data_IF_388929755680
#
_entry.id   IF_388929755680
#
_cell.length_a   1.000
_cell.length_b   1.000
_cell.length_c   1.000
_cell.angle_alpha   90.00
_cell.angle_beta   90.00
_cell.angle_gamma   90.00
#
_symmetry.space_group_name_H-M   'P 1'
#
loop_
_entity.id
_entity.type
_entity.pdbx_description
1 polymer ?
#
# COMPACT_ATOMS: atom_id res chain seq x y z
N UNK A 1 5.44 26.39 -9.04
CA UNK A 1 5.37 25.51 -10.26
C UNK A 1 5.98 24.34 -10.02
N UNK A 2 5.74 22.85 -9.96
CA UNK A 2 6.24 21.86 -10.08
C UNK A 2 7.14 21.27 -10.73
N UNK A 3 7.96 20.76 -10.05
CA UNK A 3 9.67 20.26 -10.68
C UNK A 3 9.13 19.21 -11.34
N UNK A 4 10.45 19.22 -12.81
CA UNK A 4 9.92 17.60 -13.47
C UNK A 4 9.88 16.77 -12.72
N UNK A 5 10.46 16.74 -12.32
CA UNK A 5 10.73 15.13 -10.84
C UNK A 5 9.45 14.80 -10.34
N UNK A 6 8.62 16.15 -9.78
CA UNK A 6 7.54 16.30 -8.70
C UNK A 6 6.36 15.69 -9.73
N UNK A 7 6.51 15.93 -10.91
CA UNK A 7 5.53 15.96 -11.99
C UNK A 7 5.44 14.31 -12.50
N UNK A 8 7.01 13.69 -12.30
CA UNK A 8 7.00 12.15 -12.96
C UNK A 8 6.55 11.76 -11.84
N UNK A 9 6.68 11.97 -10.28
CA UNK A 9 6.40 11.17 -9.09
C UNK A 9 5.09 11.20 -9.02
N UNK A 10 4.34 12.21 -9.26
CA UNK A 10 2.79 12.00 -9.17
C UNK A 10 2.40 11.52 -10.22
N UNK A 11 3.08 11.14 -11.63
CA UNK A 11 2.52 10.19 -12.79
C UNK A 11 2.90 8.74 -12.46
N UNK A 12 4.12 8.70 -11.83
CA UNK A 12 4.19 7.38 -11.27
C UNK A 12 3.22 6.73 -10.39
N UNK A 13 2.92 7.50 -9.63
CA UNK A 13 1.82 7.42 -8.14
C UNK A 13 0.54 7.03 -9.00
N UNK A 14 -0.05 8.19 -9.56
CA UNK A 14 -1.36 8.29 -10.27
C UNK A 14 -1.29 6.47 -11.45
N UNK A 15 -0.41 6.39 -12.10
CA UNK A 15 0.00 4.91 -13.08
C UNK A 15 -0.63 3.57 -11.96
N UNK A 16 0.23 3.98 -10.92
CA UNK A 16 0.23 2.50 -9.53
C UNK A 16 -1.02 2.01 -9.69
N UNK A 17 -1.91 3.77 -8.64
CA UNK A 17 -3.01 3.78 -8.41
C UNK A 17 -4.15 3.12 -9.36
N UNK A 18 -3.75 3.69 -10.25
CA UNK A 18 -5.06 2.66 -11.28
C UNK A 18 -5.04 1.59 -11.88
N UNK A 19 -3.54 1.28 -11.81
CA UNK A 19 -3.48 -0.39 -11.73
C UNK A 19 -4.20 -1.02 -10.70
N UNK A 20 -4.20 -0.56 -9.40
CA UNK A 20 -4.49 -1.16 -8.06
C UNK A 20 -6.17 -1.57 -8.70
N UNK A 21 -6.44 -0.17 -8.66
CA UNK A 21 -8.28 -0.22 -8.63
C UNK A 21 -8.55 -0.84 -10.07
N UNK A 22 -8.20 -1.14 -11.24
CA UNK A 22 -8.51 -1.80 -12.36
C UNK A 22 -8.33 -3.28 -11.94
N UNK A 23 -7.29 -3.38 -10.94
CA UNK A 23 -7.07 -5.51 -10.45
C UNK A 23 -8.05 -5.58 -9.78
N UNK A 24 -8.26 -5.01 -8.53
CA UNK A 24 -9.19 -5.01 -7.77
C UNK A 24 -10.82 -4.86 -7.99
N UNK A 25 -11.26 -3.91 -9.22
CA UNK A 25 -12.44 -4.26 -9.53
C UNK A 25 -12.66 -5.30 -10.85
N UNK A 26 -11.67 -5.46 -10.93
CA UNK A 26 -11.70 -6.95 -11.73
C UNK A 26 -11.66 -8.37 -11.14
N UNK A 27 -11.06 -7.90 -10.20
CA UNK A 27 -11.38 -9.27 -9.04
C UNK A 27 -12.51 -9.65 -8.49
N UNK A 28 -13.65 -8.44 -8.17
CA UNK A 28 -14.77 -8.15 -7.40
C UNK A 28 -15.56 -8.60 -8.21
N UNK A 29 -15.79 -7.85 -9.28
CA UNK A 29 -16.44 -8.19 -10.52
C UNK A 29 -16.56 -10.14 -11.23
N UNK A 30 -15.69 -10.47 -10.77
CA UNK A 30 -15.03 -12.08 -11.86
C UNK A 30 -15.65 -12.72 -10.45
N UNK A 31 -15.21 -12.54 -9.40
CA UNK A 31 -15.68 -13.47 -8.03
C UNK A 31 -16.47 -12.99 -7.25
N UNK A 32 -17.35 -12.04 -7.05
CA UNK A 32 -18.60 -11.19 -6.62
C UNK A 32 -18.41 -11.90 -5.17
N UNK A 33 -17.13 -12.68 -4.79
CA UNK A 33 -17.33 -13.47 -2.97
C UNK A 33 -16.56 -12.38 -2.29
N UNK A 34 -16.90 -12.34 -0.91
CA UNK A 34 -16.06 -12.11 -0.05
C UNK A 34 -15.08 -13.24 0.89
N UNK A 35 -13.81 -12.84 0.55
CA UNK A 35 -12.60 -13.87 0.74
C UNK A 35 -11.88 -13.52 1.23
N UNK A 36 -10.31 -13.64 1.84
CA UNK A 36 -9.20 -13.69 2.48
C UNK A 36 -8.89 -12.68 0.88
N UNK A 37 -8.56 -12.84 -0.07
CA UNK A 37 -8.20 -12.19 -0.94
C UNK A 37 -9.00 -11.06 -1.53
N UNK A 38 -10.32 -11.05 -1.70
CA UNK A 38 -10.79 -9.76 -1.94
C UNK A 38 -10.83 -8.61 -0.75
N UNK A 39 -10.67 -8.97 1.02
CA UNK A 39 -11.13 -7.71 1.63
C UNK A 39 -9.39 -7.58 1.44
N UNK A 40 -8.01 -8.04 1.90
CA UNK A 40 -7.11 -7.63 1.32
C UNK A 40 -6.86 -6.48 0.22
N UNK A 41 -7.11 -6.67 -1.24
CA UNK A 41 -7.23 -6.00 -2.27
C UNK A 41 -8.53 -4.52 -1.62
N UNK A 42 -9.57 -5.00 -0.73
CA UNK A 42 -10.20 -4.06 -1.02
C UNK A 42 -9.60 -2.75 0.33
N UNK A 43 -9.13 -3.42 1.27
CA UNK A 43 -8.48 -2.46 1.80
C UNK A 43 -7.45 -1.46 1.60
N UNK A 44 -6.07 -2.69 0.96
CA UNK A 44 -5.30 -1.78 0.26
C UNK A 44 -5.58 -0.38 -0.68
N UNK A 45 -6.66 -0.84 -1.91
CA UNK A 45 -6.93 0.26 -3.29
C UNK A 45 -7.83 1.10 -1.94
N UNK A 46 -8.45 1.38 -1.18
CA UNK A 46 -9.44 2.27 -0.44
C UNK A 46 -7.81 3.25 -0.25
N UNK A 47 -6.87 2.19 1.39
CA UNK A 47 -5.73 3.09 1.68
C UNK A 47 -4.72 3.16 0.52
N UNK A 48 -4.48 3.05 -0.58
CA UNK A 48 -3.69 3.43 -1.65
C UNK A 48 -4.58 4.53 -2.60
N UNK A 49 -5.66 5.02 -2.30
CA UNK A 49 -6.63 5.75 -3.16
C UNK A 49 -6.29 7.04 -2.28
N UNK A 50 -6.64 6.60 -0.67
CA UNK A 50 -6.61 7.77 0.60
C UNK A 50 -5.30 8.50 0.32
N UNK A 51 -4.27 7.98 0.67
CA UNK A 51 -2.75 8.12 0.64
C UNK A 51 -1.88 9.21 -0.65
N UNK A 52 -3.05 8.07 -1.89
CA UNK A 52 -2.62 9.23 -3.17
C UNK A 52 -3.36 10.92 -3.18
N UNK A 53 -4.55 10.50 -2.68
CA UNK A 53 -5.36 11.74 -2.60
C UNK A 53 -4.65 12.65 -1.38
N UNK A 54 -4.23 12.33 -0.31
CA UNK A 54 -3.64 13.06 0.48
C UNK A 54 -2.08 13.87 0.78
N UNK A 55 -1.41 12.84 0.10
CA UNK A 55 -0.01 13.05 -0.13
C UNK A 55 0.33 14.27 -0.67
N UNK A 56 -0.21 15.11 -1.68
CA UNK A 56 0.15 16.32 -2.28
C UNK A 56 -0.27 17.46 -1.24
N UNK A 57 -1.14 17.54 0.10
CA UNK A 57 -1.26 18.35 0.79
C UNK A 57 -0.44 18.24 2.10
N UNK A 58 -0.65 16.80 2.09
CA UNK A 58 0.82 16.32 3.70
C UNK A 58 2.41 17.09 2.94
N UNK A 59 2.44 16.91 1.36
CA UNK A 59 3.50 17.20 1.00
C UNK A 59 3.83 19.35 1.18
N UNK A 60 2.62 19.82 0.99
CA UNK A 60 2.55 20.94 0.74
C UNK A 60 2.97 21.75 2.33
N UNK A 61 2.08 21.05 3.17
CA UNK A 61 2.17 21.05 4.43
C UNK A 61 3.30 21.27 4.95
N UNK A 62 4.31 19.86 5.03
CA UNK A 62 5.70 19.70 5.40
C UNK A 62 6.90 20.18 4.72
N UNK A 63 6.33 20.45 3.24
CA UNK A 63 7.60 21.51 2.70
C UNK A 63 7.31 23.40 3.34
N UNK A 64 6.60 23.19 3.68
CA UNK A 64 6.18 24.88 4.34
C UNK A 64 7.03 25.26 4.80
N UNK A 65 7.34 24.43 6.17
CA UNK A 65 7.83 24.47 7.80
C UNK A 65 9.32 24.23 7.83
N UNK A 66 10.25 24.81 8.44
CA UNK A 66 11.03 24.25 9.25
C UNK A 66 10.94 23.81 10.73
N UNK A 67 12.08 22.52 10.88
CA UNK A 67 12.10 21.83 12.18
C UNK A 67 11.97 20.22 11.91
N UNK A 68 11.96 19.82 12.93
CA UNK A 68 11.23 18.13 13.18
C UNK A 68 10.37 18.44 12.77
N UNK A 69 9.16 18.57 13.47
CA UNK A 69 7.78 18.57 13.12
C UNK A 69 7.17 18.24 12.10
N UNK A 70 7.62 19.19 11.17
CA UNK A 70 7.13 18.97 9.80
C UNK A 70 7.70 17.63 9.42
N UNK A 71 8.84 17.38 9.59
CA UNK A 71 9.15 15.85 9.13
C UNK A 71 8.30 14.65 9.90
N UNK A 72 8.03 14.89 10.69
CA UNK A 72 7.38 13.89 11.33
C UNK A 72 6.08 13.27 11.00
N UNK A 73 5.31 15.02 10.47
CA UNK A 73 3.84 14.96 10.13
C UNK A 73 4.35 13.94 8.69
N UNK A 74 4.97 14.36 7.71
CA UNK A 74 5.46 13.72 6.55
C UNK A 74 5.47 11.99 6.90
N UNK A 75 6.43 11.66 7.35
CA UNK A 75 6.93 10.42 7.24
C UNK A 75 5.51 9.63 8.43
N UNK A 76 5.17 10.60 9.86
CA UNK A 76 4.16 9.59 10.34
C UNK A 76 2.75 9.37 9.91
N UNK A 77 2.52 10.18 9.22
CA UNK A 77 1.39 10.25 7.95
C UNK A 77 1.46 8.85 7.64
N UNK A 78 2.39 8.31 7.23
CA UNK A 78 2.36 6.88 5.71
C UNK A 78 2.81 5.79 7.00
N UNK A 79 3.65 6.21 8.15
CA UNK A 79 3.42 5.30 9.03
C UNK A 79 2.20 4.60 9.74
N UNK A 80 1.56 5.89 10.23
CA UNK A 80 0.22 5.54 10.52
C UNK A 80 -0.85 5.01 9.72
N UNK A 81 -0.75 5.15 8.38
CA UNK A 81 -1.70 5.20 7.21
C UNK A 81 -1.33 3.28 7.45
N UNK A 82 -1.07 3.02 6.85
CA UNK A 82 0.04 1.55 7.31
C UNK A 82 -0.29 0.53 7.83
N UNK A 83 0.04 1.38 9.38
CA UNK A 83 -0.46 0.34 10.43
C UNK A 83 -2.12 0.59 10.61
N UNK A 84 -2.83 1.75 10.76
CA UNK A 84 -4.26 1.36 10.33
C UNK A 84 -4.68 0.34 9.25
N UNK A 85 -4.14 0.51 8.09
CA UNK A 85 -4.58 -0.58 6.95
C UNK A 85 -4.00 -1.89 7.78
N UNK A 86 -2.96 -2.72 8.07
CA UNK A 86 -2.87 -3.68 8.62
C UNK A 86 -3.38 -4.07 9.43
N UNK A 87 -3.88 -3.41 10.67
CA UNK A 87 -5.23 -3.33 11.27
C UNK A 87 -6.77 -3.94 10.71
N UNK A 88 -6.65 -2.92 9.80
CA UNK A 88 -7.84 -3.34 9.14
C UNK A 88 -7.75 -4.19 8.29
N UNK A 89 -7.15 -4.88 7.60
CA UNK A 89 -7.11 -6.08 7.18
C UNK A 89 -7.54 -7.35 8.15
N UNK A 90 -6.51 -7.20 9.24
CA UNK A 90 -6.79 -8.04 10.44
C UNK A 90 -8.09 -8.16 11.09
N UNK A 91 -8.82 -7.07 11.27
CA UNK A 91 -9.65 -6.80 11.87
C UNK A 91 -11.17 -7.39 10.86
N UNK A 92 -10.79 -6.89 9.49
CA UNK A 92 -11.87 -7.22 8.99
C UNK A 92 -11.84 -9.33 8.46
N UNK A 93 -10.69 -9.75 8.57
CA UNK A 93 -10.82 -10.88 8.55
C UNK A 93 -11.37 -11.80 9.32
N UNK A 94 -11.01 -11.16 10.73
CA UNK A 94 -11.55 -11.70 12.03
C UNK A 94 -13.62 -11.45 11.95
N UNK A 95 -13.61 -10.31 11.67
CA UNK A 95 -15.18 -9.79 11.27
C UNK A 95 -15.72 -11.10 10.24
N UNK A 96 -15.33 -11.37 9.64
CA UNK A 96 -15.94 -12.17 8.62
C UNK A 96 -15.81 -13.53 8.86
N UNK A 97 -14.54 -13.90 10.08
CA UNK A 97 -14.27 -15.43 10.54
C UNK A 97 -13.65 -16.26 8.98
N UNK A 98 -12.74 -15.04 8.33
CA UNK A 98 -12.08 -15.66 6.77
C UNK A 98 -10.41 -16.03 7.86
N UNK A 99 -9.70 -17.13 7.30
CA UNK A 99 -8.43 -17.39 7.54
C UNK A 99 -8.39 -16.49 6.73
N UNK A 100 -6.47 -15.80 7.10
CA UNK A 100 -5.97 -15.40 6.47
C UNK A 100 -5.16 -15.68 5.78
N UNK A 101 -4.79 -15.58 3.94
CA UNK A 101 -4.07 -16.40 3.42
C UNK A 101 -2.99 -16.29 3.45
N UNK A 102 -2.09 -16.96 2.76
CA UNK A 102 -0.24 -16.56 2.60
C UNK A 102 -0.18 -15.53 1.90
N UNK A 103 -0.97 -15.22 0.96
CA UNK A 103 -0.49 -13.88 0.39
C UNK A 103 -0.99 -12.60 0.81
N UNK A 104 -2.21 -12.63 1.87
CA UNK A 104 -2.49 -11.79 2.43
C UNK A 104 -1.45 -11.13 3.62
N UNK A 105 -0.79 -12.22 3.74
CA UNK A 105 0.08 -12.45 5.31
C UNK A 105 1.85 -11.69 4.96
N UNK A 106 1.83 -11.64 2.91
CA UNK A 106 2.94 -11.25 2.05
C UNK A 106 2.40 -9.84 2.55
N UNK A 107 1.35 -9.63 1.76
CA UNK A 107 0.50 -8.45 1.51
C UNK A 107 1.14 -7.52 3.23
N UNK A 108 0.35 -8.11 4.10
CA UNK A 108 0.81 -7.27 5.56
C UNK A 108 2.37 -6.69 5.89
N UNK A 109 3.21 -8.34 5.26
CA UNK A 109 4.62 -7.91 5.69
C UNK A 109 4.91 -6.89 4.78
N UNK A 110 5.07 -6.76 3.80
CA UNK A 110 5.25 -5.35 2.75
C UNK A 110 4.65 -4.11 3.20
N UNK A 111 3.49 -3.64 3.79
CA UNK A 111 2.90 -3.17 4.29
C UNK A 111 3.80 -2.42 5.64
N UNK A 112 4.24 -3.68 6.11
CA UNK A 112 5.42 -3.53 7.83
C UNK A 112 6.69 -2.70 7.24
N UNK A 113 7.07 -3.21 5.99
CA UNK A 113 8.70 -2.88 5.16
C UNK A 113 8.27 -1.25 4.69
N UNK A 114 7.12 -1.21 4.33
CA UNK A 114 7.08 0.66 4.07
C UNK A 114 6.82 1.13 4.93
N UNK A 115 6.52 0.42 6.25
CA UNK A 115 6.19 1.20 7.53
C UNK A 115 7.62 1.60 8.49
N UNK A 116 8.27 1.00 8.23
CA UNK A 116 9.99 0.67 8.91
C UNK A 116 10.24 1.57 7.43
N UNK A 117 10.53 1.92 6.37
CA UNK A 117 11.24 2.93 5.56
C UNK A 117 10.83 4.05 5.94
N UNK A 118 9.40 4.44 6.60
CA UNK A 118 9.41 5.79 7.35
C UNK A 118 9.43 5.98 8.31
N UNK A 119 9.85 4.85 8.97
CA UNK A 119 10.32 5.18 10.27
C UNK A 119 11.66 5.73 10.71
N UNK A 120 12.75 4.75 9.58
CA UNK A 120 14.07 4.94 9.63
C UNK A 120 14.03 6.20 8.95
N UNK A 121 13.66 6.49 7.96
CA UNK A 121 14.35 7.70 7.28
C UNK A 121 13.86 8.88 8.22
N UNK A 122 12.38 9.10 9.12
CA UNK A 122 12.32 9.73 9.89
C UNK A 122 12.94 9.85 11.29
N UNK A 123 13.78 9.15 11.83
CA UNK A 123 14.93 8.76 13.02
C UNK A 123 16.36 9.44 12.50
N UNK A 124 16.08 8.70 11.32
CA UNK A 124 17.35 9.17 10.77
C UNK A 124 17.30 10.87 10.53
N UNK A 125 16.60 11.61 10.03
CA UNK A 125 16.11 12.93 9.74
C UNK A 125 16.00 13.83 10.97
N UNK A 126 15.58 13.06 11.83
CA UNK A 126 15.49 14.19 13.14
C UNK A 126 16.54 13.71 14.59
N UNK A 127 17.14 12.55 13.85
CA UNK A 127 18.96 12.33 14.68
C UNK A 127 19.88 12.85 14.45
N UNK A 128 19.95 12.83 13.25
CA UNK A 128 21.69 13.19 12.49
C UNK A 128 21.19 14.47 11.51
N UNK A 129 19.73 14.74 10.92
CA UNK A 129 19.86 15.57 9.84
C UNK A 129 20.36 15.15 8.60
N UNK A 130 20.79 13.69 8.57
CA UNK A 130 21.32 13.24 6.98
C UNK A 130 20.53 12.70 6.49
N UNK A 131 21.50 12.14 4.99
CA UNK A 131 20.81 11.67 4.06
C UNK A 131 21.01 10.65 3.42
N UNK A 132 22.18 9.83 4.16
CA UNK A 132 22.70 8.55 3.62
C UNK A 132 21.41 7.44 3.53
N UNK A 133 20.25 7.72 4.52
CA UNK A 133 19.12 6.08 3.72
C UNK A 133 18.53 6.89 3.01
N UNK A 134 18.21 8.05 2.22
CA UNK A 134 17.70 8.41 1.44
C UNK A 134 17.83 7.80 -0.16
N UNK A 135 18.37 7.16 -0.44
CA UNK A 135 18.49 6.23 -1.55
C UNK A 135 17.68 4.80 -1.28
N UNK A 136 18.18 4.21 -0.41
CA UNK A 136 17.28 3.14 0.55
C UNK A 136 15.55 3.72 1.09
N UNK A 137 15.25 4.26 1.32
CA UNK A 137 14.28 4.86 1.51
C UNK A 137 13.26 5.52 0.01
N UNK A 138 13.77 5.78 -0.76
CA UNK A 138 13.20 6.16 -2.00
C UNK A 138 13.09 4.86 -2.60
N UNK A 139 14.20 4.36 -3.11
CA UNK A 139 14.07 2.76 -3.97
C UNK A 139 13.79 1.66 -3.53
N UNK A 140 13.17 1.63 -1.99
CA UNK A 140 12.81 0.92 -1.43
C UNK A 140 11.03 0.70 -1.68
N UNK A 141 10.78 2.26 -1.36
CA UNK A 141 9.10 2.42 -1.80
C UNK A 141 9.20 2.06 -2.78
N UNK A 142 9.61 2.77 -3.77
CA UNK A 142 9.57 1.89 -5.68
C UNK A 142 9.41 0.62 -5.80
N UNK A 143 10.31 -0.29 -4.81
CA UNK A 143 10.43 -1.60 -5.37
C UNK A 143 9.41 -2.14 -4.49
N UNK A 144 8.52 -2.31 -3.32
CA UNK A 144 7.70 -2.66 -2.91
C UNK A 144 6.34 -2.19 -3.05
N UNK A 145 6.24 -1.04 -3.52
CA UNK A 145 5.27 -0.80 -4.64
C UNK A 145 4.94 -1.33 -5.71
N UNK A 146 6.06 -2.42 -6.74
CA UNK A 146 6.16 -2.98 -7.49
C UNK A 146 5.41 -4.07 -7.27
N UNK A 147 6.23 -4.71 -5.96
CA UNK A 147 6.25 -6.04 -6.01
C UNK A 147 4.68 -6.30 -5.46
N UNK A 148 3.69 -5.42 -4.62
CA UNK A 148 2.10 -5.26 -4.39
C UNK A 148 1.68 -5.68 -6.00
N UNK A 149 2.33 -4.68 -7.24
CA UNK A 149 1.33 -4.85 -8.37
C UNK A 149 1.35 -6.64 -8.29
N UNK A 150 2.65 -7.25 -8.42
CA UNK A 150 2.90 -8.74 -8.68
C UNK A 150 1.99 -9.77 -7.56
N UNK A 151 1.97 -9.55 -6.30
CA UNK A 151 0.87 -9.95 -5.60
C UNK A 151 -0.44 -9.59 -5.66
N UNK A 152 -1.04 -8.87 -6.46
CA UNK A 152 -1.73 -8.34 -6.26
C UNK A 152 -2.36 -9.28 -7.50
N UNK A 153 -2.06 -9.17 -8.77
CA UNK A 153 -2.00 -10.43 -10.15
C UNK A 153 -2.12 -12.01 -9.50
N UNK A 154 -0.90 -12.13 -8.35
CA UNK A 154 -0.92 -13.39 -8.00
C UNK A 154 -2.64 -13.77 -7.47
N UNK A 155 -3.13 -12.59 -6.68
CA UNK A 155 -4.22 -12.92 -5.88
C UNK A 155 -5.48 -13.29 -6.84
N UNK A 156 -5.37 -12.37 -8.12
CA UNK A 156 -6.78 -12.66 -9.31
C UNK A 156 -6.51 -14.16 -9.34
N UNK A 157 -4.68 -14.60 -10.01
CA UNK A 157 -4.41 -15.75 -10.59
C UNK A 157 -5.07 -16.97 -9.45
N UNK A 158 -4.71 -16.72 -8.52
CA UNK A 158 -5.01 -18.31 -7.45
C UNK A 158 -6.77 -17.74 -6.93
N UNK A 159 -7.22 -17.23 -7.08
CA UNK A 159 -9.11 -16.80 -6.76
C UNK A 159 -9.52 -17.47 -8.32
N UNK A 160 -8.73 -17.20 -9.54
CA UNK A 160 -9.50 -17.81 -10.54
C UNK A 160 -8.94 -19.76 -10.73
N UNK A 161 -7.85 -19.69 -10.15
CA UNK A 161 -7.97 -21.40 -9.93
C UNK A 161 -8.58 -21.88 -9.31
N UNK A 162 -8.88 -21.14 -7.91
CA UNK A 162 -9.82 -21.54 -6.85
C UNK A 162 -10.92 -22.29 -7.27
N UNK A 163 -11.53 -21.09 -7.50
CA UNK A 163 -13.20 -21.21 -8.78
C UNK A 163 -12.87 -22.35 -9.60
N UNK A 164 -12.20 -22.49 -10.51
CA UNK A 164 -12.66 -23.51 -11.12
C UNK A 164 -12.31 -24.63 -10.26
N UNK A 165 -11.83 -24.88 -9.41
CA UNK A 165 -11.77 -25.85 -8.76
C UNK A 165 -13.17 -26.32 -7.84
N UNK A 166 -14.05 -24.89 -7.50
CA UNK A 166 -14.78 -25.25 -6.55
C UNK A 166 -16.07 -25.90 -7.76
N UNK A 167 -16.22 -25.24 -9.21
CA UNK A 167 -16.76 -25.44 -9.70
C UNK A 167 -17.04 -26.91 -10.59
N UNK A 168 -15.87 -27.41 -10.86
CA UNK A 168 -15.66 -28.92 -10.57
C UNK A 168 -15.94 -30.00 -9.75
N UNK A 169 -16.42 -29.78 -8.64
CA UNK A 169 -16.73 -30.75 -7.27
C UNK A 169 -18.19 -30.31 -7.05
N UNK A 170 -18.97 -29.59 -7.69
CA UNK A 170 -20.32 -29.36 -7.50
C UNK A 170 -20.63 -30.43 -9.30
N UNK A 171 -20.11 -30.91 -9.67
CA UNK A 171 -20.31 -32.02 -11.11
C UNK A 171 -20.40 -33.33 -9.74
#
# INVERSE_FOLDING_TARGET
>A
MYTELEQHLLSLINHSMIAYIVLWAAYIIKFKRIDSYSITLTVFVLFSSLMTVLTPYIFSYSKGGEGIFYKAIWHGFFVAAHIIEIISITKLHESFRLKISALSLVFVALLGVQASLHLVRLVEKSLFDSTYTAFIYTEGIKFVNLVFVFVCVLCIILGVIRNYQLDKKCV
#
